data_IF_984646822714
#
_entry.id   IF_984646822714
#
_cell.length_a   1.000
_cell.length_b   1.000
_cell.length_c   1.000
_cell.angle_alpha   90.00
_cell.angle_beta   90.00
_cell.angle_gamma   90.00
#
_symmetry.space_group_name_H-M   'P 1'
#
loop_
_entity.id
_entity.type
_entity.pdbx_description
1 polymer ?
#
# COMPACT_ATOMS: atom_id res chain seq x y z
N UNK A 1 0.31 15.60 -0.66
CA UNK A 1 -0.68 14.50 -1.75
C UNK A 1 -1.88 15.49 -1.46
N UNK A 2 -2.49 15.74 -2.87
CA UNK A 2 -3.89 16.41 -3.04
C UNK A 2 -4.38 14.54 -3.09
N UNK A 3 -5.71 14.36 -2.90
CA UNK A 3 -6.12 13.45 -3.43
C UNK A 3 -6.93 13.10 -4.46
N UNK A 4 -6.22 14.25 -5.38
CA UNK A 4 -6.56 14.07 -6.77
C UNK A 4 -5.18 13.03 -7.99
N UNK A 5 -4.55 12.86 -7.68
CA UNK A 5 -3.37 12.49 -8.12
C UNK A 5 -2.80 11.07 -7.79
N UNK A 6 -3.82 10.38 -6.50
CA UNK A 6 -4.08 8.66 -6.62
C UNK A 6 -4.39 7.88 -7.29
N UNK A 7 -5.46 8.10 -8.82
CA UNK A 7 -5.38 7.17 -9.74
C UNK A 7 -4.29 7.14 -10.68
N UNK A 8 -4.09 8.33 -10.69
CA UNK A 8 -2.65 8.00 -11.41
C UNK A 8 -1.23 7.58 -11.68
N UNK A 9 -0.74 7.56 -10.15
CA UNK A 9 -0.04 7.16 -9.36
C UNK A 9 -0.33 5.17 -8.83
N UNK A 10 -1.84 4.95 -9.39
CA UNK A 10 -2.27 3.62 -9.18
C UNK A 10 -1.82 3.23 -10.70
N UNK A 11 -2.33 3.89 -11.57
CA UNK A 11 -2.09 3.38 -12.85
C UNK A 11 -1.01 2.98 -13.46
N UNK A 12 0.24 4.27 -12.75
CA UNK A 12 1.81 3.86 -12.98
C UNK A 12 2.12 2.53 -12.35
N UNK A 13 1.98 2.43 -10.81
CA UNK A 13 2.16 1.54 -10.05
C UNK A 13 1.80 0.30 -10.37
N UNK A 14 0.63 0.03 -11.08
CA UNK A 14 -0.01 -1.19 -11.37
C UNK A 14 0.34 -1.99 -12.85
N UNK A 15 0.64 -0.44 -13.83
CA UNK A 15 1.53 -1.12 -15.35
C UNK A 15 3.27 -2.00 -14.64
N UNK A 16 3.21 -1.09 -13.32
CA UNK A 16 4.84 -1.09 -13.24
C UNK A 16 5.02 -3.14 -12.52
N UNK A 17 3.88 -3.16 -11.75
CA UNK A 17 3.96 -4.69 -11.52
C UNK A 17 3.33 -5.50 -12.52
N UNK A 18 2.63 -5.04 -13.49
CA UNK A 18 1.60 -5.96 -14.35
C UNK A 18 3.60 -6.45 -15.76
N UNK A 19 4.35 -5.19 -16.01
CA UNK A 19 5.67 -5.19 -16.75
C UNK A 19 6.38 -6.15 -15.63
N UNK A 20 6.40 -6.36 -14.91
CA UNK A 20 7.16 -7.02 -13.83
C UNK A 20 6.62 -7.62 -12.32
N UNK A 21 6.13 -8.37 -12.65
CA UNK A 21 5.46 -9.35 -11.57
C UNK A 21 6.45 -9.79 -10.07
N UNK A 22 7.37 -9.89 -10.43
CA UNK A 22 8.32 -10.35 -9.40
C UNK A 22 8.99 -9.10 -9.25
N UNK A 23 8.72 -8.16 -9.56
CA UNK A 23 9.59 -6.54 -8.61
C UNK A 23 8.88 -5.99 -7.65
N UNK A 24 9.68 -6.62 -6.22
CA UNK A 24 9.02 -6.59 -4.87
C UNK A 24 8.70 -5.08 -4.65
N UNK A 25 9.42 -4.36 -5.17
CA UNK A 25 9.54 -2.58 -5.08
C UNK A 25 8.28 -2.07 -5.70
N UNK A 26 7.42 -2.80 -6.96
CA UNK A 26 6.84 -2.45 -7.42
C UNK A 26 5.21 -2.56 -6.76
N UNK A 27 5.45 -3.63 -6.09
CA UNK A 27 4.72 -4.02 -4.87
C UNK A 27 4.27 -3.19 -3.85
N UNK A 28 5.56 -2.75 -3.00
CA UNK A 28 5.72 -2.15 -1.88
C UNK A 28 5.43 -0.83 -2.37
N UNK A 29 5.46 -0.16 -3.41
CA UNK A 29 4.87 1.11 -3.67
C UNK A 29 3.51 1.03 -4.42
N UNK A 30 3.15 0.20 -4.95
CA UNK A 30 1.47 -0.24 -4.66
C UNK A 30 0.42 -0.33 -4.00
N UNK A 31 1.39 -1.00 -2.46
CA UNK A 31 1.02 -1.02 -1.10
C UNK A 31 1.31 0.32 -0.40
N UNK A 32 1.77 1.55 -0.50
CA UNK A 32 2.26 2.63 -0.04
C UNK A 32 1.05 3.80 -0.66
N UNK A 33 0.53 3.36 -2.05
CA UNK A 33 -0.20 4.22 -2.84
C UNK A 33 -1.59 3.83 -1.88
N UNK A 34 -1.45 2.81 -2.21
CA UNK A 34 -3.27 2.17 -1.42
C UNK A 34 -3.13 2.56 0.37
N UNK A 35 -2.25 2.49 0.87
CA UNK A 35 -2.07 2.95 2.14
C UNK A 35 -2.77 4.73 2.01
N UNK A 36 -2.52 5.39 0.93
CA UNK A 36 -2.48 6.83 1.41
C UNK A 36 -3.75 7.03 1.05
N UNK A 37 -4.27 6.09 0.30
CA UNK A 37 -5.68 6.20 -0.17
C UNK A 37 -6.45 5.80 0.66
N UNK A 38 -5.87 5.47 2.21
CA UNK A 38 -7.12 4.79 2.83
C UNK A 38 -7.19 3.44 3.03
N UNK A 39 -6.77 2.58 1.67
CA UNK A 39 -7.30 1.32 1.56
C UNK A 39 -6.11 0.34 2.17
N UNK A 40 -6.06 0.18 3.26
CA UNK A 40 -5.22 -0.67 4.15
C UNK A 40 -5.70 -1.73 3.73
N UNK A 41 -6.63 -2.49 3.51
CA UNK A 41 -6.67 -4.00 2.76
C UNK A 41 -6.03 -4.24 1.81
N UNK A 42 -6.13 -3.66 0.80
CA UNK A 42 -5.31 -3.99 -0.60
C UNK A 42 -3.95 -3.19 -0.37
N UNK A 43 -3.51 -2.25 0.20
CA UNK A 43 -2.21 -2.09 0.99
C UNK A 43 -1.00 -3.51 1.58
N UNK A 44 -2.01 -4.49 2.37
CA UNK A 44 -1.45 -5.15 3.10
C UNK A 44 -1.26 -6.50 1.75
N UNK A 45 -2.01 -6.71 1.21
CA UNK A 45 -1.77 -7.58 -0.02
C UNK A 45 -0.89 -7.38 -0.48
N UNK A 46 -0.44 -6.10 -1.35
CA UNK A 46 0.87 -5.73 -1.99
C UNK A 46 2.47 -5.52 -0.94
N UNK A 47 2.13 -5.27 -0.35
CA UNK A 47 3.34 -5.03 0.92
C UNK A 47 3.51 -6.71 1.34
N UNK A 48 2.44 -7.86 1.50
CA UNK A 48 2.54 -9.19 1.93
C UNK A 48 3.16 -9.77 0.76
N UNK A 49 3.06 -9.16 -0.78
CA UNK A 49 3.46 -9.58 -1.90
C UNK A 49 4.97 -9.68 -1.94
N UNK A 50 5.43 -8.30 -1.79
CA UNK A 50 6.74 -7.34 -1.95
C UNK A 50 7.60 -8.54 -0.69
N UNK A 51 6.73 -8.43 0.48
CA UNK A 51 8.07 -9.61 1.24
C UNK A 51 7.99 -10.64 1.13
N UNK A 52 6.98 -11.56 0.56
CA UNK A 52 7.61 -12.48 0.11
C UNK A 52 8.03 -13.16 -1.43
N UNK A 53 8.28 -11.56 -1.92
CA UNK A 53 9.55 -12.04 -3.15
C UNK A 53 10.92 -11.38 -2.31
N UNK A 54 10.48 -10.50 -2.13
CA UNK A 54 12.22 -10.15 -1.09
C UNK A 54 11.93 -9.70 0.67
N UNK A 55 12.10 -10.55 1.23
CA UNK A 55 12.00 -10.50 2.48
C UNK A 55 13.01 -9.60 2.81
N UNK A 56 12.87 -8.24 3.51
CA UNK A 56 13.72 -7.38 3.94
C UNK A 56 13.45 -6.64 5.06
N UNK A 57 14.31 -5.91 5.77
CA UNK A 57 14.25 -5.06 7.14
C UNK A 57 12.84 -4.01 6.90
N UNK A 58 12.93 -3.36 5.34
CA UNK A 58 11.81 -2.41 4.69
C UNK A 58 10.61 -3.06 4.79
N UNK A 59 10.16 -4.01 3.61
CA UNK A 59 9.33 -5.07 3.49
C UNK A 59 8.40 -5.64 4.85
N UNK A 60 9.31 -5.83 5.71
CA UNK A 60 9.04 -6.43 7.15
C UNK A 60 8.40 -4.99 7.91
N UNK A 61 8.81 -3.73 8.15
CA UNK A 61 8.74 -2.73 8.72
C UNK A 61 7.35 -2.03 7.87
N UNK A 62 7.21 -1.83 6.56
CA UNK A 62 6.00 -1.77 5.98
C UNK A 62 4.85 -2.33 6.41
N UNK A 63 5.05 -3.83 6.31
CA UNK A 63 4.02 -4.52 6.20
C UNK A 63 3.54 -4.44 7.72
N UNK A 64 4.37 -4.44 8.48
CA UNK A 64 3.96 -4.26 10.32
C UNK A 64 3.37 -2.38 10.23
N UNK A 65 3.67 -1.42 9.91
CA UNK A 65 2.78 -0.36 9.82
C UNK A 65 1.74 -0.94 8.87
N UNK A 66 1.28 -1.12 7.81
CA UNK A 66 0.11 -1.98 7.42
C UNK A 66 -1.07 -2.44 8.59
N UNK A 67 -0.34 -3.75 9.12
CA UNK A 67 -0.93 -4.35 9.89
C UNK A 67 -1.51 -3.49 11.42
N UNK A 68 -0.46 -2.58 11.57
CA UNK A 68 -0.61 -1.83 12.65
C UNK A 68 -1.96 -0.76 12.17
N UNK A 69 -2.00 -0.67 11.43
CA UNK A 69 -2.77 0.61 10.85
C UNK A 69 -4.64 -0.19 10.54
N UNK A 70 -4.36 -1.42 10.24
CA UNK A 70 -5.54 -2.17 10.49
C UNK A 70 -5.77 -2.78 11.50
N UNK A 71 -5.35 -3.02 12.38
CA UNK A 71 -5.57 -3.21 13.83
C UNK A 71 -6.46 -2.11 14.68
N UNK A 72 -6.00 -0.91 14.20
CA UNK A 72 -6.38 0.38 14.79
C UNK A 72 -7.32 1.03 13.69
N UNK A 73 -8.65 0.74 13.73
CA UNK A 73 -9.43 1.19 12.91
C UNK A 73 -9.63 3.00 12.95
N UNK A 74 -8.95 3.37 12.06
CA UNK A 74 -9.07 5.07 11.90
C UNK A 74 -10.26 5.12 12.59
N UNK A 75 -10.47 6.39 13.86
CA UNK A 75 -11.75 6.74 14.39
C UNK A 75 -12.33 7.24 12.78
N UNK A 76 -13.60 7.09 12.75
CA UNK A 76 -14.37 6.96 12.06
C UNK A 76 -14.29 8.44 11.70
N UNK A 77 -13.49 9.31 10.95
CA UNK A 77 -14.14 10.63 10.89
C UNK A 77 -15.61 10.93 10.50
N UNK A 78 -16.32 10.78 11.77
CA UNK A 78 -17.49 11.64 11.90
C UNK A 78 -17.19 12.84 11.28
N UNK A 79 -17.49 13.09 10.41
CA UNK A 79 -17.77 14.83 9.81
C UNK A 79 -19.08 15.21 10.64
N UNK A 80 -18.98 15.80 12.28
CA UNK A 80 -19.96 16.45 12.39
C UNK A 80 -19.96 17.81 11.63
N UNK A 81 -21.08 18.36 10.68
CA UNK A 81 -22.09 18.92 10.94
C UNK A 81 -23.18 18.88 9.43
#
# INVERSE_FOLDING_TARGET
>A
MRQQDFPKALAEAQALVTQQPNYYYGHAYLGAIYLAMGEVTNAQTHYLRAYELFPNEQSEKDLAAVRKRLAEPQPMRLLSR
#
